data_IF_929834516245
#
_entry.id   IF_929834516245
#
_cell.length_a   1.000
_cell.length_b   1.000
_cell.length_c   1.000
_cell.angle_alpha   90.00
_cell.angle_beta   90.00
_cell.angle_gamma   90.00
#
_symmetry.space_group_name_H-M   'P 1'
#
loop_
_entity.id
_entity.type
_entity.pdbx_description
1 polymer ?
#
# COMPACT_ATOMS: atom_id res chain seq x y z
N UNK A 1 6.74 -23.55 44.92
CA UNK A 1 5.44 -23.76 44.00
C UNK A 1 4.71 -23.50 45.52
N UNK A 2 3.69 -22.72 45.79
CA UNK A 2 2.98 -22.44 47.20
C UNK A 2 1.39 -23.00 46.09
N UNK A 3 0.51 -24.68 46.01
CA UNK A 3 -0.71 -24.62 45.74
C UNK A 3 -1.59 -24.67 46.23
N UNK A 4 -2.02 -23.24 46.10
CA UNK A 4 -3.42 -22.71 46.96
C UNK A 4 -4.73 -23.44 46.40
N UNK A 5 -5.75 -24.14 47.42
CA UNK A 5 -6.91 -24.75 47.27
C UNK A 5 -7.44 -24.42 48.23
N UNK A 6 -8.48 -24.36 47.56
CA UNK A 6 -10.64 -23.63 48.16
C UNK A 6 -10.40 -24.83 48.81
N UNK A 7 -10.57 -24.00 50.27
CA UNK A 7 -10.89 -24.95 51.71
C UNK A 7 -12.56 -25.47 51.36
N UNK A 8 -13.26 -25.05 50.57
CA UNK A 8 -14.67 -25.63 50.71
C UNK A 8 -15.58 -25.86 49.47
N UNK A 9 -14.29 -26.03 48.11
CA UNK A 9 -14.79 -26.93 47.39
C UNK A 9 -13.73 -27.10 46.84
N UNK A 10 -12.28 -27.09 47.49
CA UNK A 10 -11.16 -28.26 46.78
C UNK A 10 -10.60 -27.33 45.36
N UNK A 11 -11.33 -26.53 44.33
CA UNK A 11 -10.58 -26.33 42.94
C UNK A 11 -10.06 -25.58 43.14
N UNK A 12 -8.38 -25.81 42.31
CA UNK A 12 -7.01 -25.08 42.68
C UNK A 12 -7.25 -23.53 41.22
N UNK A 13 -6.75 -22.78 42.19
CA UNK A 13 -6.57 -21.29 41.47
C UNK A 13 -5.33 -21.03 41.46
N UNK A 14 -5.46 -20.15 40.08
CA UNK A 14 -3.80 -20.33 39.16
C UNK A 14 -2.98 -19.61 40.15
N UNK A 15 -1.17 -19.76 40.01
CA UNK A 15 -0.01 -19.40 40.74
C UNK A 15 0.73 -18.37 40.58
N UNK A 16 0.02 -17.61 39.82
CA UNK A 16 0.98 -15.92 39.49
C UNK A 16 0.07 -14.51 40.43
N UNK A 17 0.60 -13.84 40.92
CA UNK A 17 0.96 -12.95 41.89
C UNK A 17 -0.16 -12.07 40.56
N UNK A 18 -0.46 -11.41 39.86
CA UNK A 18 -1.69 -10.93 38.57
C UNK A 18 -3.17 -11.57 38.74
N UNK A 19 -3.23 -13.04 38.87
CA UNK A 19 -3.93 -13.95 38.62
C UNK A 19 -4.98 -14.24 40.00
N UNK A 20 -5.51 -12.85 41.10
CA UNK A 20 -6.41 -13.52 42.00
C UNK A 20 -7.58 -13.10 41.98
N UNK A 21 -7.86 -12.11 40.94
CA UNK A 21 -8.99 -12.11 40.85
C UNK A 21 -10.41 -13.13 40.53
N UNK A 22 -9.73 -14.33 40.43
CA UNK A 22 -10.58 -15.37 39.97
C UNK A 22 -10.86 -16.41 40.86
N UNK A 23 -11.95 -16.12 42.37
CA UNK A 23 -11.84 -17.07 43.59
C UNK A 23 -12.86 -17.93 43.29
N UNK A 24 -12.84 -19.15 43.48
CA UNK A 24 -14.31 -20.27 43.94
C UNK A 24 -15.51 -19.38 44.48
N UNK A 25 -16.85 -19.04 43.66
CA UNK A 25 -17.56 -18.49 43.63
C UNK A 25 -18.84 -18.91 44.69
N UNK A 26 -18.04 -19.72 45.82
CA UNK A 26 -19.33 -20.27 46.85
C UNK A 26 -19.61 -19.14 48.21
N UNK A 27 -20.80 -18.83 48.00
CA UNK A 27 -21.13 -18.15 48.70
C UNK A 27 -21.59 -16.41 48.62
N UNK A 28 -22.24 -16.06 46.79
CA UNK A 28 -22.80 -15.12 46.36
C UNK A 28 -23.76 -14.59 47.25
N UNK A 29 -22.87 -13.01 47.87
CA UNK A 29 -24.24 -12.12 48.10
C UNK A 29 -24.08 -10.54 46.98
N UNK A 30 -25.33 -10.68 45.82
CA UNK A 30 -25.63 -9.69 45.10
C UNK A 30 -25.34 -8.27 45.72
N UNK A 31 -24.52 -7.28 45.69
CA UNK A 31 -24.21 -6.22 46.50
C UNK A 31 -22.73 -5.26 46.73
N UNK A 32 -22.43 -4.86 46.05
CA UNK A 32 -21.11 -4.08 46.12
C UNK A 32 -19.72 -4.45 46.03
N UNK A 33 -19.65 -5.52 44.98
CA UNK A 33 -17.88 -5.86 44.68
C UNK A 33 -18.13 -5.70 42.86
N UNK A 34 -16.46 -5.06 42.52
CA UNK A 34 -16.39 -5.06 41.20
C UNK A 34 -16.55 -6.19 40.80
N UNK A 35 -17.49 -6.20 39.20
CA UNK A 35 -17.27 -7.16 38.44
C UNK A 35 -16.09 -7.83 37.90
N UNK A 36 -16.20 -9.28 37.68
CA UNK A 36 -15.05 -9.82 37.22
C UNK A 36 -14.51 -9.23 35.63
N UNK A 37 -13.36 -8.63 35.60
CA UNK A 37 -13.19 -8.10 34.29
C UNK A 37 -13.54 -5.88 34.22
N UNK A 38 -13.98 -5.83 35.27
CA UNK A 38 -14.11 -4.08 35.10
C UNK A 38 -12.89 -3.62 36.29
N UNK A 39 -12.33 -2.43 36.00
CA UNK A 39 -11.76 -2.05 36.94
C UNK A 39 -12.67 -0.95 37.71
N UNK A 40 -12.46 -0.80 39.40
CA UNK A 40 -13.13 0.41 39.69
C UNK A 40 -12.38 1.63 39.78
N UNK A 41 -12.54 2.57 38.08
CA UNK A 41 -11.77 3.97 39.07
C UNK A 41 -12.42 5.20 38.85
N UNK A 42 -12.73 5.23 39.98
CA UNK A 42 -12.57 7.13 40.00
C UNK A 42 -11.38 7.18 40.54
N UNK A 43 -10.81 8.14 39.73
CA UNK A 43 -9.11 8.26 40.09
C UNK A 43 -9.12 9.67 40.66
N UNK A 44 -8.58 9.64 41.88
CA UNK A 44 -8.73 10.54 43.05
C UNK A 44 -8.09 11.72 43.13
N UNK A 45 -7.20 11.94 41.48
CA UNK A 45 -6.69 12.52 40.99
C UNK A 45 -7.16 13.56 40.26
N UNK A 46 -7.07 15.31 40.62
CA UNK A 46 -7.84 16.15 40.22
C UNK A 46 -7.72 15.90 38.77
N UNK A 47 -8.35 16.65 37.47
CA UNK A 47 -8.01 15.94 36.53
C UNK A 47 -7.24 17.14 36.09
N UNK A 48 -6.91 18.66 36.55
CA UNK A 48 -5.43 19.25 36.14
C UNK A 48 -4.12 18.69 36.55
N UNK A 49 -3.74 17.80 37.67
CA UNK A 49 -2.95 16.42 38.21
C UNK A 49 -2.47 15.38 37.51
N UNK A 50 -3.64 15.40 36.69
CA UNK A 50 -3.04 14.08 35.45
C UNK A 50 -2.30 14.16 34.33
N UNK A 51 -0.93 13.86 34.67
CA UNK A 51 -0.25 13.97 33.46
C UNK A 51 -0.72 12.90 32.54
N UNK A 52 -0.77 13.21 31.10
CA UNK A 52 -0.93 12.68 30.33
C UNK A 52 -0.04 11.35 29.78
N UNK A 53 -0.15 10.15 30.28
CA UNK A 53 0.89 9.57 30.18
C UNK A 53 1.48 9.23 28.91
N UNK A 54 3.26 9.14 29.17
CA UNK A 54 3.67 9.32 27.86
C UNK A 54 3.34 8.41 26.75
N UNK A 55 2.83 8.43 25.74
CA UNK A 55 2.22 7.80 24.32
C UNK A 55 3.57 6.97 24.26
N UNK A 56 3.14 5.95 24.57
CA UNK A 56 4.53 4.78 23.69
C UNK A 56 4.48 5.16 22.85
N UNK A 57 6.22 4.90 22.40
CA UNK A 57 6.73 5.15 20.94
C UNK A 57 6.37 3.68 20.35
N UNK A 58 5.24 3.66 19.13
CA UNK A 58 5.42 3.01 18.38
C UNK A 58 6.69 2.37 17.75
N UNK A 59 7.17 0.94 17.16
CA UNK A 59 8.15 0.60 16.55
C UNK A 59 9.03 1.88 15.95
N UNK A 60 8.67 2.64 14.62
CA UNK A 60 9.10 3.55 14.34
C UNK A 60 9.81 4.45 14.85
N UNK A 61 8.97 5.28 16.31
CA UNK A 61 9.60 6.09 17.27
C UNK A 61 11.03 5.64 18.10
N UNK A 62 10.40 4.40 18.26
CA UNK A 62 11.73 4.18 19.23
C UNK A 62 12.97 3.45 18.79
N UNK A 63 12.84 2.98 17.39
CA UNK A 63 13.65 3.24 16.60
C UNK A 63 14.44 4.26 16.35
N UNK A 64 13.83 5.25 15.70
CA UNK A 64 14.28 6.53 15.46
C UNK A 64 15.14 7.15 16.28
N UNK A 65 14.30 6.69 17.92
CA UNK A 65 15.49 7.37 18.94
C UNK A 65 16.59 6.42 18.91
N UNK A 66 16.39 5.29 19.42
CA UNK A 66 17.72 4.35 19.56
C UNK A 66 18.70 4.67 18.26
N UNK A 67 18.17 4.74 17.25
CA UNK A 67 19.51 5.26 15.86
C UNK A 67 20.10 6.83 16.18
N UNK A 68 19.75 7.32 17.09
CA UNK A 68 19.92 9.13 17.43
C UNK A 68 20.64 8.97 18.89
N UNK A 69 20.18 7.98 19.72
CA UNK A 69 20.54 8.21 21.24
C UNK A 69 21.07 7.02 21.97
N UNK A 70 20.87 6.12 21.44
CA UNK A 70 22.16 4.85 21.76
C UNK A 70 23.28 5.01 21.76
N UNK A 71 24.01 4.70 22.64
CA UNK A 71 25.42 4.62 22.95
C UNK A 71 26.02 2.96 22.85
N UNK A 72 25.20 2.18 22.46
CA UNK A 72 25.74 1.13 21.76
C UNK A 72 25.95 1.05 19.93
N UNK A 73 26.92 1.02 19.45
CA UNK A 73 27.18 1.33 17.96
C UNK A 73 25.89 -0.05 17.41
N UNK A 74 26.39 -1.07 17.84
CA UNK A 74 25.15 -2.33 17.54
C UNK A 74 24.00 -2.28 17.39
N UNK A 75 23.52 -1.58 18.60
CA UNK A 75 21.96 -1.31 18.82
C UNK A 75 21.44 -0.40 17.38
N UNK A 76 22.50 0.77 17.77
CA UNK A 76 22.06 2.07 16.46
C UNK A 76 22.44 1.33 15.16
N UNK A 77 23.09 0.17 14.63
CA UNK A 77 23.27 0.02 13.64
C UNK A 77 21.95 -0.95 13.18
N UNK A 78 21.50 -1.67 14.06
CA UNK A 78 20.33 -2.21 14.32
C UNK A 78 18.84 -1.47 13.86
N UNK A 79 19.28 -0.35 14.60
CA UNK A 79 17.78 0.27 14.57
C UNK A 79 17.83 1.25 13.10
N UNK A 80 19.10 1.54 12.44
CA UNK A 80 19.19 2.19 11.31
C UNK A 80 18.33 1.21 10.36
N UNK A 81 19.00 -0.07 10.96
CA UNK A 81 18.57 -0.89 9.56
C UNK A 81 16.96 -1.21 9.59
N UNK A 82 16.63 -1.41 10.82
CA UNK A 82 14.98 -1.73 11.36
C UNK A 82 14.28 -0.35 10.67
N UNK A 83 14.90 0.83 10.83
CA UNK A 83 14.36 1.98 10.07
C UNK A 83 14.11 1.60 8.68
N UNK A 84 15.23 1.65 8.21
CA UNK A 84 15.32 1.22 6.39
C UNK A 84 14.29 0.02 5.64
N UNK A 85 14.71 -0.89 6.73
CA UNK A 85 13.38 -2.03 6.10
C UNK A 85 11.90 -1.59 6.66
N UNK A 86 11.76 -0.53 7.85
CA UNK A 86 10.35 -0.19 7.77
C UNK A 86 10.01 0.97 6.36
N UNK A 87 11.35 1.68 6.34
CA UNK A 87 10.77 2.65 4.69
C UNK A 87 10.76 1.62 3.62
N UNK A 88 11.38 0.52 3.77
CA UNK A 88 11.24 -0.53 2.52
C UNK A 88 10.27 -1.45 2.63
N UNK A 89 9.42 -1.34 3.73
CA UNK A 89 8.30 -2.15 3.85
C UNK A 89 7.46 -2.60 2.86
N UNK A 90 7.28 -2.92 2.22
CA UNK A 90 6.50 -3.76 0.70
C UNK A 90 5.13 -3.21 0.69
N UNK A 91 5.06 -1.51 0.89
CA UNK A 91 3.41 -1.07 0.31
C UNK A 91 3.97 0.35 -0.41
N UNK A 92 5.10 0.20 -0.64
CA UNK A 92 5.27 1.91 -1.36
C UNK A 92 4.64 2.40 -2.53
N UNK A 93 3.91 3.16 -2.77
CA UNK A 93 3.38 3.74 -4.61
C UNK A 93 4.25 2.61 -5.41
N UNK A 94 5.55 2.91 -5.70
CA UNK A 94 6.16 2.42 -6.36
C UNK A 94 6.09 0.90 -6.48
N UNK A 95 6.08 -0.09 -5.52
CA UNK A 95 5.97 -1.12 -5.26
C UNK A 95 4.94 -1.48 -5.31
N UNK A 96 3.54 -1.38 -4.99
CA UNK A 96 2.29 -1.45 -5.09
C UNK A 96 1.47 -0.98 -6.64
N UNK A 97 2.10 0.03 -7.42
CA UNK A 97 1.49 0.36 -8.67
C UNK A 97 2.80 1.29 -8.98
N UNK A 98 3.66 0.45 -9.98
CA UNK A 98 4.64 1.15 -10.76
C UNK A 98 4.39 1.95 -11.45
N UNK A 99 3.31 2.17 -12.59
CA UNK A 99 2.76 2.66 -13.70
C UNK A 99 2.26 3.80 -13.02
N UNK A 100 1.50 3.89 -12.00
CA UNK A 100 1.01 5.66 -11.12
C UNK A 100 2.35 5.57 -10.50
N UNK A 101 2.93 5.25 -10.18
CA UNK A 101 4.21 5.75 -9.98
C UNK A 101 5.46 6.54 -10.77
N UNK A 102 5.23 6.19 -12.27
CA UNK A 102 5.77 6.97 -13.28
C UNK A 102 5.29 7.99 -13.76
N UNK A 103 3.89 8.08 -13.19
CA UNK A 103 2.99 9.22 -13.81
C UNK A 103 3.15 10.28 -12.19
N UNK A 104 4.33 10.20 -11.91
CA UNK A 104 4.64 11.30 -10.20
C UNK A 104 5.33 12.04 -10.85
N UNK A 105 5.00 13.09 -10.35
CA UNK A 105 5.97 14.72 -10.56
C UNK A 105 6.58 15.04 -9.08
N UNK A 106 5.69 15.58 -8.37
CA UNK A 106 5.75 15.71 -7.04
C UNK A 106 4.88 16.31 -6.18
N UNK A 107 5.58 15.82 -4.68
CA UNK A 107 4.09 15.71 -3.68
C UNK A 107 3.97 17.40 -3.35
N UNK A 108 2.00 17.64 -2.89
CA UNK A 108 2.33 19.18 -2.71
C UNK A 108 2.81 19.94 -1.35
N UNK A 109 2.94 18.50 -0.53
CA UNK A 109 3.35 18.82 0.77
C UNK A 109 5.01 18.98 0.95
N UNK A 110 5.86 18.83 -0.58
CA UNK A 110 7.32 19.41 -0.33
C UNK A 110 8.47 18.05 -0.99
N UNK A 111 9.43 18.04 -1.53
CA UNK A 111 9.87 17.51 -2.10
C UNK A 111 10.63 15.95 -1.39
N UNK A 112 10.50 16.31 -0.20
CA UNK A 112 10.64 14.98 0.67
C UNK A 112 10.07 13.74 0.57
N UNK A 113 8.71 13.68 -0.05
CA UNK A 113 7.82 12.54 -0.33
C UNK A 113 8.14 12.25 -1.81
N UNK A 114 8.49 10.65 -2.24
CA UNK A 114 8.66 10.27 -3.28
C UNK A 114 7.39 8.88 -3.40
N UNK A 115 7.52 8.24 -4.27
CA UNK A 115 6.57 6.95 -4.35
C UNK A 115 7.16 6.40 -3.68
N UNK A 116 8.73 5.82 -3.56
CA UNK A 116 9.44 4.98 -2.83
C UNK A 116 9.29 5.36 -0.96
N UNK A 117 8.90 6.65 -0.47
CA UNK A 117 8.89 6.45 0.57
C UNK A 117 7.22 6.48 1.17
N UNK A 118 6.32 6.67 0.21
CA UNK A 118 4.80 7.10 0.47
C UNK A 118 3.96 6.00 0.08
N UNK A 119 3.72 5.53 1.02
CA UNK A 119 2.27 3.92 1.02
C UNK A 119 1.22 4.16 0.29
N UNK A 120 1.00 2.98 -0.65
CA UNK A 120 -0.18 2.60 -1.02
C UNK A 120 -1.54 3.19 -0.18
N UNK A 121 -2.55 3.77 -0.05
CA UNK A 121 -3.43 4.17 0.31
C UNK A 121 -3.44 6.03 0.72
N UNK A 122 -2.60 6.25 0.54
CA UNK A 122 -2.15 7.64 1.19
C UNK A 122 -2.85 8.79 0.74
N UNK A 123 -3.77 9.81 1.68
CA UNK A 123 -4.07 10.83 1.27
C UNK A 123 -3.27 11.69 1.09
N UNK A 124 -2.28 12.08 0.24
CA UNK A 124 -1.60 12.74 0.42
C UNK A 124 -1.85 12.89 -1.12
N UNK A 125 -1.81 14.31 -1.32
CA UNK A 125 -2.23 15.24 -2.87
C UNK A 125 -1.02 14.95 -3.67
N UNK A 126 -0.92 14.99 -4.88
CA UNK A 126 0.68 15.06 -5.80
C UNK A 126 0.18 15.39 -6.83
N UNK A 127 1.00 16.15 -7.66
CA UNK A 127 1.20 16.71 -9.18
C UNK A 127 1.18 15.51 -9.69
N UNK A 128 0.32 14.95 -10.95
CA UNK A 128 0.54 13.72 -11.45
C UNK A 128 0.60 14.39 -13.16
N UNK A 129 1.64 13.85 -13.99
CA UNK A 129 1.78 14.17 -15.47
C UNK A 129 1.28 12.96 -16.42
N UNK A 130 0.48 12.63 -17.14
CA UNK A 130 -0.05 11.48 -17.79
C UNK A 130 0.99 10.75 -19.04
N UNK A 131 1.64 9.93 -18.57
CA UNK A 131 2.88 9.43 -19.41
C UNK A 131 2.42 9.17 -21.21
N UNK A 132 0.76 9.58 -21.48
CA UNK A 132 0.21 9.34 -22.87
C UNK A 132 0.50 10.74 -23.37
N UNK A 133 -0.03 11.80 -22.74
CA UNK A 133 -0.27 13.14 -23.35
C UNK A 133 -0.12 14.51 -22.62
N UNK A 134 0.58 13.53 -21.23
CA UNK A 134 1.50 14.78 -20.96
C UNK A 134 0.61 16.04 -19.83
N UNK A 135 -0.46 15.86 -20.07
CA UNK A 135 -1.59 16.34 -19.17
C UNK A 135 -1.15 16.41 -17.96
N UNK A 136 -1.25 17.49 -16.98
CA UNK A 136 -0.80 17.73 -15.64
C UNK A 136 -2.34 17.74 -14.90
N UNK A 137 -2.27 17.25 -13.83
CA UNK A 137 -3.45 17.42 -12.94
C UNK A 137 -2.96 16.91 -11.10
N UNK A 138 -3.89 17.63 -10.20
CA UNK A 138 -3.27 17.10 -8.95
C UNK A 138 -4.62 16.45 -8.55
N UNK A 139 -4.23 15.09 -7.31
CA UNK A 139 -5.10 14.32 -6.96
C UNK A 139 -4.31 13.92 -5.83
N UNK A 140 -4.93 12.60 -5.13
CA UNK A 140 -4.56 12.19 -3.85
C UNK A 140 -4.06 10.87 -4.64
N UNK A 141 -2.84 9.94 -3.44
CA UNK A 141 -2.08 8.83 -4.01
C UNK A 141 -3.84 7.89 -4.19
N UNK A 142 -4.55 8.07 -3.23
CA UNK A 142 -5.60 6.95 -2.74
C UNK A 142 -6.70 6.69 -3.47
N UNK A 143 -7.35 8.19 -4.31
CA UNK A 143 -7.54 8.89 -5.37
C UNK A 143 -7.16 7.60 -6.56
N UNK A 144 -6.06 8.10 -6.86
CA UNK A 144 -5.80 7.33 -8.43
C UNK A 144 -5.38 5.76 -8.00
N UNK A 145 -5.30 5.23 -6.96
CA UNK A 145 -5.11 3.62 -6.92
C UNK A 145 -6.56 3.19 -7.26
N UNK A 146 -7.51 4.37 -6.99
CA UNK A 146 -8.84 3.92 -7.34
C UNK A 146 -8.87 3.20 -8.69
N UNK A 147 -10.24 1.86 -8.73
CA UNK A 147 -9.74 1.58 -10.51
C UNK A 147 -10.75 2.66 -11.51
N UNK A 148 -11.87 3.50 -10.60
CA UNK A 148 -12.81 4.48 -10.89
C UNK A 148 -12.02 5.78 -11.65
N UNK A 149 -10.50 5.96 -10.81
CA UNK A 149 -9.80 7.35 -11.07
C UNK A 149 -8.38 7.27 -11.45
N UNK A 150 -8.17 5.76 -11.59
CA UNK A 150 -7.06 5.48 -12.43
C UNK A 150 -6.58 5.67 -13.74
N UNK A 151 -7.32 6.22 -14.39
CA UNK A 151 -7.41 6.92 -15.98
C UNK A 151 -7.02 8.67 -15.70
N UNK A 152 -6.25 8.62 -17.00
CA UNK A 152 -6.31 10.16 -17.22
C UNK A 152 -7.25 10.96 -17.55
N UNK A 153 -7.63 12.19 -16.77
CA UNK A 153 -9.29 12.71 -16.75
C UNK A 153 -9.21 13.69 -18.73
N UNK A 154 -7.89 13.75 -19.47
CA UNK A 154 -7.69 14.62 -20.20
C UNK A 154 -8.26 13.49 -21.50
N UNK A 155 -7.22 12.15 -21.78
CA UNK A 155 -6.84 11.42 -22.74
C UNK A 155 -7.74 9.85 -22.73
N UNK A 156 -7.94 9.82 -21.20
CA UNK A 156 -8.45 8.93 -20.86
C UNK A 156 -7.69 7.32 -21.02
N UNK A 157 -6.14 7.85 -20.55
CA UNK A 157 -5.19 6.51 -20.60
C UNK A 157 -6.02 5.87 -19.51
N UNK A 158 -5.86 4.19 -19.66
CA UNK A 158 -5.83 3.59 -18.85
C UNK A 158 -4.66 2.63 -17.65
N UNK A 159 -4.39 2.36 -16.73
CA UNK A 159 -3.67 1.68 -16.16
C UNK A 159 -3.75 0.33 -16.75
N UNK A 160 -2.40 -0.71 -16.78
CA UNK A 160 -2.31 -2.13 -17.67
C UNK A 160 -2.68 -1.87 -19.07
N UNK A 161 -2.66 -0.61 -19.37
CA UNK A 161 -2.79 -0.28 -21.43
C UNK A 161 -2.00 -0.96 -22.15
N UNK A 162 -1.73 -1.34 -23.00
CA UNK A 162 -0.91 -2.05 -24.22
C UNK A 162 0.45 -1.39 -24.10
N UNK A 163 0.04 -0.25 -24.54
CA UNK A 163 1.21 0.91 -24.34
C UNK A 163 2.54 0.71 -23.43
N UNK A 164 1.94 0.18 -22.45
CA UNK A 164 2.10 0.46 -20.86
C UNK A 164 2.99 -1.03 -20.79
N UNK A 165 2.38 -2.19 -21.08
CA UNK A 165 2.88 -3.70 -20.65
C UNK A 165 3.59 -4.15 -22.06
N UNK A 166 3.11 -3.99 -23.33
CA UNK A 166 3.86 -4.15 -24.27
C UNK A 166 4.35 -2.91 -25.42
N UNK A 167 5.79 -1.99 -24.44
CA UNK A 167 6.14 -1.06 -25.58
C UNK A 167 6.43 -0.96 -27.11
N UNK A 168 6.99 -2.60 -27.25
CA UNK A 168 7.62 -2.34 -28.47
C UNK A 168 6.82 -2.40 -29.73
N UNK A 169 4.99 -3.32 -29.46
CA UNK A 169 4.09 -3.75 -30.14
C UNK A 169 3.03 -2.15 -30.03
N UNK A 170 3.27 -1.42 -29.44
CA UNK A 170 2.64 -0.44 -29.08
C UNK A 170 3.14 0.47 -30.28
N UNK A 171 4.63 0.44 -30.41
CA UNK A 171 4.99 1.41 -31.50
C UNK A 171 4.67 0.62 -32.97
N UNK A 172 4.16 -0.32 -33.07
CA UNK A 172 3.76 -0.58 -34.34
C UNK A 172 2.34 -0.66 -34.53
N UNK A 173 1.23 0.28 -33.64
CA UNK A 173 0.24 0.12 -33.27
C UNK A 173 -0.48 1.33 -34.52
N UNK A 174 -1.25 0.92 -35.46
CA UNK A 174 -1.26 1.73 -36.65
C UNK A 174 -2.19 3.37 -35.58
N UNK A 175 -1.63 4.78 -36.39
CA UNK A 175 -2.40 5.42 -35.82
C UNK A 175 -4.00 5.84 -36.65
N UNK A 176 -4.76 4.97 -37.52
CA UNK A 176 -5.30 5.00 -37.99
C UNK A 176 -6.65 4.20 -37.20
N UNK A 177 -6.18 3.68 -36.33
CA UNK A 177 -7.27 2.90 -35.26
C UNK A 177 -7.78 3.61 -34.88
N UNK A 178 -9.31 3.87 -34.19
CA UNK A 178 -10.44 4.38 -33.64
C UNK A 178 -9.59 4.61 -31.92
N UNK A 179 -8.74 4.15 -31.47
CA UNK A 179 -8.30 4.23 -29.86
C UNK A 179 -7.13 4.31 -29.95
N UNK A 180 -6.28 4.60 -29.19
CA UNK A 180 -4.93 4.46 -28.63
C UNK A 180 -4.32 3.36 -28.02
N UNK A 181 -3.36 3.07 -28.06
CA UNK A 181 -2.68 1.88 -27.18
C UNK A 181 -2.95 2.08 -25.69
N UNK A 182 -2.66 3.31 -25.72
CA UNK A 182 -2.74 3.87 -24.08
C UNK A 182 -4.34 3.76 -23.40
N UNK A 183 -5.32 3.41 -24.31
CA UNK A 183 -6.79 3.44 -24.25
C UNK A 183 -7.11 1.53 -24.00
N UNK A 184 -6.16 1.27 -24.37
CA UNK A 184 -6.25 -0.47 -25.10
C UNK A 184 -5.91 -1.67 -24.16
N UNK A 185 -6.73 -2.22 -23.65
CA UNK A 185 -6.12 -3.89 -22.72
C UNK A 185 -5.16 -4.97 -23.64
N UNK A 186 -4.65 -5.33 -23.16
CA UNK A 186 -3.72 -5.92 -23.94
C UNK A 186 -4.58 -7.68 -24.50
N UNK A 187 -5.41 -8.18 -22.94
CA UNK A 187 -6.24 -8.86 -23.45
C UNK A 187 -8.06 -8.38 -23.41
N UNK A 188 -8.43 -7.19 -23.63
CA UNK A 188 -9.37 -6.97 -24.23
C UNK A 188 -10.22 -7.23 -25.40
N UNK A 189 -11.19 -7.40 -25.07
CA UNK A 189 -12.30 -7.54 -26.31
C UNK A 189 -12.56 -6.38 -26.88
N UNK A 190 -11.79 -6.05 -28.36
CA UNK A 190 -12.26 -4.87 -29.47
C UNK A 190 -13.09 -5.12 -30.00
N UNK A 191 -13.69 -3.62 -30.52
CA UNK A 191 -14.79 -3.98 -31.56
C UNK A 191 -14.69 -4.08 -33.06
N UNK A 192 -13.62 -3.87 -33.23
CA UNK A 192 -12.43 -3.88 -34.21
C UNK A 192 -11.10 -4.68 -34.53
N UNK A 193 -10.85 -5.10 -35.37
CA UNK A 193 -9.56 -5.60 -35.73
C UNK A 193 -8.74 -4.94 -35.70
N UNK A 194 -7.51 -4.29 -34.51
CA UNK A 194 -6.36 -3.25 -35.08
C UNK A 194 -5.26 -3.83 -36.25
N UNK A 195 -5.10 -2.61 -36.69
CA UNK A 195 -3.82 -1.99 -37.68
C UNK A 195 -3.01 -1.73 -37.45
N UNK A 196 -1.76 -2.47 -37.50
CA UNK A 196 -0.26 -2.56 -37.52
C UNK A 196 0.35 -1.99 -38.33
N UNK A 197 1.44 -1.17 -38.17
CA UNK A 197 2.83 -0.44 -39.14
C UNK A 197 3.52 -0.97 -38.99
N UNK A 198 4.81 -1.67 -39.59
CA UNK A 198 5.83 -2.11 -39.63
C UNK A 198 7.13 -1.05 -38.59
N UNK A 199 7.49 -1.32 -37.41
CA UNK A 199 8.65 -0.35 -37.53
C UNK A 199 10.28 0.02 -37.93
N UNK A 200 10.15 -1.35 -38.90
CA UNK A 200 11.24 -1.52 -39.78
C UNK A 200 10.41 0.10 -41.50
N UNK A 201 9.25 -0.61 -41.83
CA UNK A 201 8.92 -0.09 -42.69
C UNK A 201 7.61 0.36 -42.87
N UNK A 202 6.97 1.56 -42.81
CA UNK A 202 5.81 1.92 -42.64
C UNK A 202 5.02 1.97 -43.67
N UNK A 203 5.10 1.61 -44.97
CA UNK A 203 4.24 0.98 -46.09
C UNK A 203 4.27 -0.45 -45.44
N UNK A 204 4.23 -1.26 -44.68
CA UNK A 204 4.01 -2.30 -44.52
C UNK A 204 2.86 -2.46 -43.17
N UNK A 205 1.72 -2.51 -43.92
CA UNK A 205 0.65 -2.64 -42.97
C UNK A 205 -0.16 -3.52 -43.36
N UNK A 206 -0.66 -4.23 -42.01
CA UNK A 206 -1.83 -5.35 -41.61
C UNK A 206 -2.67 -5.63 -40.55
N UNK A 207 -3.55 -5.98 -40.77
CA UNK A 207 -4.72 -6.51 -39.27
C UNK A 207 -4.38 -7.88 -38.59
N UNK A 208 -4.23 -7.52 -37.26
CA UNK A 208 -4.35 -8.76 -36.72
C UNK A 208 -4.75 -8.50 -35.22
N UNK A 209 -5.31 -9.06 -34.46
CA UNK A 209 -5.83 -9.35 -32.88
C UNK A 209 -4.61 -9.22 -32.07
N UNK A 210 -4.75 -8.51 -31.28
CA UNK A 210 -3.99 -7.73 -29.87
C UNK A 210 -3.47 -8.84 -29.50
N UNK A 211 -4.36 -9.93 -28.80
CA UNK A 211 -3.58 -11.09 -28.28
C UNK A 211 -2.77 -11.98 -29.14
N UNK A 212 -3.32 -12.15 -30.73
CA UNK A 212 -2.54 -13.07 -31.01
C UNK A 212 -0.80 -12.41 -31.78
N UNK A 213 -0.85 -11.17 -31.54
CA UNK A 213 0.60 -10.48 -31.33
C UNK A 213 1.35 -10.41 -30.34
N UNK A 214 0.48 -10.81 -28.79
CA UNK A 214 1.36 -10.67 -27.93
C UNK A 214 1.53 -12.41 -27.81
N UNK A 215 0.90 -13.56 -28.16
CA UNK A 215 1.24 -15.10 -27.43
C UNK A 215 2.09 -15.34 -28.73
N UNK A 216 1.63 -14.48 -30.11
CA UNK A 216 2.86 -15.16 -31.09
C UNK A 216 4.29 -14.82 -31.51
N UNK A 217 3.94 -13.63 -30.86
CA UNK A 217 5.18 -12.13 -31.31
C UNK A 217 5.69 -12.21 -32.59
N UNK A 218 4.89 -12.48 -33.27
CA UNK A 218 4.71 -12.61 -35.01
C UNK A 218 5.54 -11.41 -35.57
N UNK A 219 6.23 -11.17 -35.98
CA UNK A 219 6.86 -10.33 -36.87
C UNK A 219 6.16 -9.27 -37.88
N UNK A 220 6.29 -8.49 -38.25
CA UNK A 220 6.01 -7.99 -39.78
C UNK A 220 5.95 -9.54 -40.56
N UNK A 221 5.05 -9.16 -41.22
CA UNK A 221 4.62 -10.52 -42.16
C UNK A 221 5.59 -10.38 -43.23
N UNK A 222 5.59 -8.90 -43.98
CA UNK A 222 6.04 -8.67 -45.12
C UNK A 222 8.01 -8.67 -45.23
N UNK A 223 8.03 -8.18 -44.25
CA UNK A 223 9.66 -8.20 -43.61
C UNK A 223 10.95 -9.18 -43.48
N UNK A 224 10.10 -10.48 -43.56
CA UNK A 224 10.83 -11.92 -44.02
C UNK A 224 9.82 -12.71 -45.24
N UNK A 225 8.91 -11.54 -46.05
CA UNK A 225 8.46 -12.31 -47.63
C UNK A 225 9.61 -12.73 -48.46
#
# INVERSE_FOLDING_TARGET
MLVVKCKACGRQVAERLGDIHFGCGCGGKKGGGVLFGHEDRKPTTPLEQRNVAPRTPGATGLNAWLAKNSYDPNERAKAETALESIKSSGNCLRETNPELAEEWIQAVDGPRYTPETVKSGSKRKVLWRCIACSHEWTDTVRSRELRMNNRCPHCGKIMGSLAWKYPDLAREWSPDNPVSPWNTKPYGQLRFTPMWVCSADPNHTWTATVASRIKGKKPCPYCNS
#
